data_IF_575228873304
#
_entry.id   IF_575228873304
#
_cell.length_a   1.000
_cell.length_b   1.000
_cell.length_c   1.000
_cell.angle_alpha   90.00
_cell.angle_beta   90.00
_cell.angle_gamma   90.00
#
_symmetry.space_group_name_H-M   'P 1'
#
loop_
_entity.id
_entity.type
_entity.pdbx_description
1 polymer ?
#
# COMPACT_ATOMS: atom_id res chain seq x y z
N UNK A 1 36.25 -76.61 -27.60
CA UNK A 1 36.69 -76.00 -29.17
C UNK A 1 35.95 -75.07 -29.33
N UNK A 2 36.67 -74.17 -29.70
CA UNK A 2 36.88 -72.60 -30.97
C UNK A 2 35.24 -72.17 -30.77
N UNK A 3 35.22 -70.89 -30.23
CA UNK A 3 36.06 -69.64 -30.71
C UNK A 3 35.09 -69.14 -31.64
N UNK A 4 34.76 -67.49 -31.97
CA UNK A 4 33.76 -66.35 -32.13
C UNK A 4 32.47 -66.19 -32.40
N UNK A 5 32.03 -65.23 -32.10
CA UNK A 5 32.69 -63.91 -31.67
C UNK A 5 31.92 -62.21 -32.27
N UNK A 6 31.61 -61.37 -32.33
CA UNK A 6 31.61 -60.37 -32.49
C UNK A 6 30.24 -59.77 -31.48
N UNK A 7 30.55 -58.16 -30.68
CA UNK A 7 31.23 -57.23 -31.02
C UNK A 7 30.84 -56.19 -30.03
N UNK A 8 31.25 -55.65 -28.90
CA UNK A 8 30.74 -54.63 -27.99
C UNK A 8 31.04 -53.14 -28.66
N UNK A 9 30.64 -52.19 -29.20
CA UNK A 9 31.03 -51.28 -29.53
C UNK A 9 31.10 -49.98 -28.95
N UNK A 10 32.43 -50.20 -27.81
CA UNK A 10 32.56 -49.14 -27.30
C UNK A 10 33.47 -48.32 -27.70
N UNK A 11 32.86 -47.32 -27.56
CA UNK A 11 32.89 -45.43 -28.43
C UNK A 11 34.33 -44.97 -26.91
N UNK A 12 35.61 -44.73 -27.88
CA UNK A 12 36.67 -44.35 -26.42
C UNK A 12 36.29 -42.66 -26.34
N UNK A 13 36.38 -42.83 -24.90
CA UNK A 13 36.19 -41.09 -24.10
C UNK A 13 37.42 -40.54 -24.29
N UNK A 14 37.45 -39.44 -24.83
CA UNK A 14 39.12 -38.46 -25.01
C UNK A 14 39.19 -38.54 -23.34
N UNK A 15 40.82 -39.25 -23.60
CA UNK A 15 41.86 -39.42 -21.94
C UNK A 15 41.76 -37.03 -21.65
N UNK A 16 40.84 -37.03 -20.78
CA UNK A 16 41.28 -35.43 -20.17
C UNK A 16 42.50 -35.35 -19.38
N UNK A 17 43.48 -34.35 -20.01
CA UNK A 17 44.76 -33.94 -19.51
C UNK A 17 44.89 -33.64 -18.42
N UNK A 18 45.73 -34.06 -17.59
CA UNK A 18 45.40 -33.88 -15.88
C UNK A 18 45.71 -32.23 -15.45
N UNK A 19 46.04 -31.47 -16.01
CA UNK A 19 45.65 -30.10 -16.19
C UNK A 19 44.54 -29.40 -16.26
N UNK A 20 43.90 -30.22 -16.46
CA UNK A 20 42.20 -29.96 -16.59
C UNK A 20 41.70 -30.52 -15.54
N UNK A 21 41.95 -31.67 -14.86
CA UNK A 21 41.39 -31.91 -13.93
C UNK A 21 41.73 -31.20 -12.58
N UNK A 22 43.09 -30.71 -12.69
CA UNK A 22 43.58 -30.09 -11.77
C UNK A 22 42.80 -28.40 -11.52
N UNK A 23 42.25 -27.93 -12.78
CA UNK A 23 41.67 -26.14 -12.86
C UNK A 23 40.36 -26.82 -12.50
N UNK A 24 39.93 -27.91 -13.13
CA UNK A 24 37.93 -28.06 -12.63
C UNK A 24 38.36 -28.35 -10.68
N UNK A 25 39.09 -29.20 -10.23
CA UNK A 25 38.76 -29.62 -8.81
C UNK A 25 39.48 -27.88 -8.17
N UNK A 26 40.15 -27.38 -8.26
CA UNK A 26 40.22 -25.76 -7.98
C UNK A 26 39.32 -24.86 -8.23
N UNK A 27 38.53 -24.92 -9.27
CA UNK A 27 37.41 -23.99 -9.49
C UNK A 27 35.75 -24.58 -8.67
N UNK A 28 36.21 -25.91 -8.73
CA UNK A 28 35.10 -26.39 -7.51
C UNK A 28 35.24 -26.05 -5.96
N UNK A 29 36.34 -26.29 -6.11
CA UNK A 29 36.70 -25.85 -4.41
C UNK A 29 36.38 -24.68 -4.04
N UNK A 30 37.09 -23.57 -5.00
CA UNK A 30 36.78 -21.98 -5.11
C UNK A 30 35.27 -21.57 -5.24
N UNK A 31 34.55 -22.19 -6.15
CA UNK A 31 32.75 -22.14 -5.98
C UNK A 31 32.36 -22.63 -4.33
N UNK A 32 32.71 -23.60 -3.86
CA UNK A 32 32.57 -23.75 -2.41
C UNK A 32 33.13 -23.25 -1.21
N UNK A 33 34.24 -22.31 -0.90
CA UNK A 33 34.44 -21.68 -0.46
C UNK A 33 33.31 -20.48 -0.10
N UNK A 34 33.15 -19.58 -1.45
CA UNK A 34 32.39 -18.63 -1.65
C UNK A 34 31.02 -18.89 -1.30
N UNK A 35 30.64 -20.03 -1.35
CA UNK A 35 29.55 -20.79 -1.20
C UNK A 35 29.14 -20.61 0.49
N UNK A 36 30.61 -20.80 1.29
CA UNK A 36 30.25 -21.23 2.42
C UNK A 36 30.12 -19.84 3.33
N UNK A 37 30.18 -18.49 2.84
CA UNK A 37 30.60 -17.08 3.91
C UNK A 37 29.31 -16.69 3.79
N UNK A 38 27.73 -16.86 3.06
CA UNK A 38 26.90 -16.03 3.02
C UNK A 38 25.78 -16.77 3.73
N UNK A 39 25.89 -17.51 4.90
CA UNK A 39 24.78 -17.76 5.60
C UNK A 39 24.63 -17.29 7.18
N UNK A 40 23.85 -15.76 6.45
CA UNK A 40 23.79 -14.92 8.09
C UNK A 40 22.05 -14.75 7.74
N UNK A 41 21.46 -15.12 7.57
CA UNK A 41 20.07 -15.08 8.09
C UNK A 41 19.87 -13.53 8.49
N UNK A 42 19.13 -13.43 7.78
CA UNK A 42 18.44 -11.66 8.41
C UNK A 42 17.77 -11.82 9.79
N UNK A 43 17.47 -12.32 10.31
CA UNK A 43 16.91 -12.93 11.63
C UNK A 43 18.32 -13.04 12.60
N UNK A 44 19.08 -13.54 12.39
CA UNK A 44 20.77 -13.85 12.98
C UNK A 44 21.79 -12.50 12.95
N UNK A 45 21.23 -11.77 12.14
CA UNK A 45 22.22 -10.67 11.88
C UNK A 45 21.43 -9.68 12.44
N UNK A 46 20.17 -9.43 12.60
CA UNK A 46 19.16 -8.64 13.38
C UNK A 46 19.61 -9.29 15.38
N UNK A 47 20.08 -10.34 15.57
CA UNK A 47 20.22 -10.79 16.78
C UNK A 47 21.42 -10.17 17.33
N UNK A 48 22.61 -10.42 16.20
CA UNK A 48 23.95 -9.71 16.11
C UNK A 48 24.12 -8.33 16.93
N UNK A 49 22.85 -7.35 15.62
CA UNK A 49 23.09 -5.97 15.93
C UNK A 49 22.79 -5.53 17.17
N UNK A 50 21.32 -6.38 17.61
CA UNK A 50 20.80 -6.41 19.05
C UNK A 50 22.12 -6.50 20.11
N UNK A 51 22.66 -7.71 19.75
CA UNK A 51 23.59 -7.95 21.03
C UNK A 51 25.02 -7.46 20.67
N UNK A 52 25.47 -6.67 19.66
CA UNK A 52 26.48 -5.71 19.36
C UNK A 52 25.81 -4.29 19.87
N UNK A 53 24.51 -3.97 20.66
CA UNK A 53 24.18 -2.74 20.72
C UNK A 53 24.79 -1.71 22.12
N UNK A 54 25.00 -1.17 21.69
CA UNK A 54 25.56 0.16 22.96
C UNK A 54 24.79 1.01 23.04
N UNK A 55 23.71 1.10 23.93
CA UNK A 55 22.82 2.35 23.83
C UNK A 55 23.53 3.84 24.26
N UNK A 56 24.70 3.49 24.87
CA UNK A 56 25.12 4.76 25.17
C UNK A 56 26.34 5.29 24.33
N UNK A 57 26.51 4.41 23.24
CA UNK A 57 27.95 5.05 22.30
C UNK A 57 26.63 5.53 20.62
N UNK A 58 25.43 4.98 20.56
CA UNK A 58 24.08 5.36 19.55
C UNK A 58 23.51 6.38 20.07
N UNK A 59 23.13 7.12 20.98
CA UNK A 59 22.11 8.17 21.10
C UNK A 59 20.91 8.31 20.88
N UNK A 60 21.47 8.67 19.34
CA UNK A 60 20.40 8.98 18.43
C UNK A 60 19.46 7.55 18.16
N UNK A 61 20.20 6.57 17.36
CA UNK A 61 19.55 5.29 17.40
C UNK A 61 18.59 4.94 18.24
N UNK A 62 19.05 4.94 19.91
CA UNK A 62 18.25 4.10 20.67
C UNK A 62 17.39 4.96 20.98
N UNK A 63 17.56 6.25 20.56
CA UNK A 63 16.06 7.22 20.75
C UNK A 63 14.87 6.84 19.89
N UNK A 64 15.30 6.88 18.64
CA UNK A 64 14.51 6.32 17.47
C UNK A 64 13.72 5.22 17.83
N UNK A 65 14.77 4.45 18.33
CA UNK A 65 14.00 2.66 18.76
C UNK A 65 13.40 2.87 19.83
N UNK A 66 13.78 3.79 20.79
CA UNK A 66 13.01 3.80 22.06
C UNK A 66 11.47 4.45 21.74
N UNK A 67 11.35 5.59 21.01
CA UNK A 67 10.30 6.05 20.52
C UNK A 67 9.65 5.46 19.45
N UNK A 68 9.77 4.46 18.22
CA UNK A 68 9.24 3.27 17.77
C UNK A 68 8.69 2.65 19.14
N UNK A 69 9.01 1.94 19.78
CA UNK A 69 8.72 0.74 20.68
C UNK A 69 7.53 1.41 21.78
N UNK A 70 7.87 2.59 22.33
CA UNK A 70 6.64 3.52 22.84
C UNK A 70 5.37 3.93 22.27
N UNK A 71 5.77 4.03 20.76
CA UNK A 71 4.75 4.16 19.63
C UNK A 71 3.81 3.34 19.69
N UNK A 72 4.70 1.82 19.04
CA UNK A 72 3.54 0.51 19.34
C UNK A 72 2.97 0.37 20.65
N UNK A 73 3.50 0.23 21.71
CA UNK A 73 3.08 0.53 22.79
C UNK A 73 1.83 1.09 23.27
N UNK A 74 1.88 2.12 22.44
CA UNK A 74 0.20 3.25 22.59
C UNK A 74 -0.44 2.59 21.85
N UNK A 75 -0.19 2.63 20.81
CA UNK A 75 -0.64 2.24 19.74
C UNK A 75 -2.16 0.61 19.90
N UNK A 76 -1.58 0.07 20.67
CA UNK A 76 -1.62 -1.31 21.10
C UNK A 76 -2.46 -1.85 22.32
N UNK A 77 -1.39 -1.23 23.27
CA UNK A 77 -1.28 -1.69 25.10
C UNK A 77 -1.84 -0.53 25.95
N UNK A 78 -1.76 0.39 25.38
CA UNK A 78 -1.87 1.78 26.68
C UNK A 78 -3.27 1.92 26.42
N UNK A 79 -3.69 1.37 27.80
CA UNK A 79 -5.27 1.72 28.22
C UNK A 79 -5.21 3.23 28.55
N UNK A 80 -6.26 4.14 28.42
CA UNK A 80 -6.64 5.54 28.85
C UNK A 80 -6.27 5.96 30.22
N UNK A 81 -5.58 6.68 30.31
CA UNK A 81 -4.78 7.39 31.84
C UNK A 81 -6.02 7.47 32.67
N UNK A 82 -7.35 8.39 31.59
CA UNK A 82 -8.32 8.57 32.71
C UNK A 82 -9.75 7.44 32.14
N UNK A 83 -9.83 6.78 33.33
CA UNK A 83 -10.97 5.83 33.39
C UNK A 83 -12.51 6.61 33.39
N UNK A 84 -13.43 6.28 32.42
CA UNK A 84 -14.82 7.06 32.71
C UNK A 84 -15.61 6.63 33.63
N UNK A 85 -15.73 7.13 35.21
CA UNK A 85 -16.93 6.92 35.56
C UNK A 85 -17.94 6.89 35.22
N UNK A 86 -19.06 6.13 36.24
CA UNK A 86 -20.78 5.93 35.64
C UNK A 86 -21.23 7.17 35.46
N UNK A 87 -20.63 8.02 36.45
CA UNK A 87 -20.96 9.20 36.64
C UNK A 87 -21.16 9.98 35.63
N UNK A 88 -19.61 10.20 34.75
CA UNK A 88 -19.55 10.81 33.67
C UNK A 88 -19.93 10.65 32.35
N UNK A 89 -20.10 9.11 32.19
CA UNK A 89 -20.97 8.44 31.38
C UNK A 89 -22.23 8.96 31.05
N UNK A 90 -22.95 8.66 32.55
CA UNK A 90 -24.28 9.35 32.27
C UNK A 90 -24.81 10.90 31.88
N UNK A 91 -23.67 11.88 32.39
CA UNK A 91 -23.77 13.41 32.03
C UNK A 91 -23.10 13.28 30.50
N UNK A 92 -22.39 12.81 30.26
CA UNK A 92 -22.12 12.09 28.63
C UNK A 92 -23.37 11.95 28.22
N UNK A 93 -23.50 11.19 28.11
CA UNK A 93 -25.16 10.96 27.68
C UNK A 93 -26.47 11.17 27.67
N UNK A 94 -26.87 12.08 28.91
CA UNK A 94 -27.64 12.85 28.80
C UNK A 94 -27.28 14.26 28.30
N UNK A 95 -26.08 14.52 27.96
CA UNK A 95 -26.01 15.94 27.19
C UNK A 95 -26.05 15.88 25.52
N UNK A 96 -25.49 14.61 24.99
CA UNK A 96 -26.13 13.76 23.77
C UNK A 96 -27.23 14.07 23.91
N UNK A 97 -28.22 13.49 24.22
CA UNK A 97 -29.75 13.12 24.14
C UNK A 97 -30.26 15.04 23.97
N UNK A 98 -29.48 15.92 24.92
CA UNK A 98 -30.39 17.37 24.54
C UNK A 98 -29.73 18.07 23.43
N UNK A 99 -28.48 17.09 22.94
CA UNK A 99 -27.91 18.08 21.46
C UNK A 99 -28.91 17.57 20.57
N UNK A 100 -29.60 16.52 20.80
CA UNK A 100 -30.24 15.33 19.50
C UNK A 100 -31.39 15.91 19.19
N UNK A 101 -32.23 16.27 20.55
CA UNK A 101 -33.31 16.70 20.83
C UNK A 101 -33.44 18.41 20.48
N UNK A 102 -32.45 19.32 20.99
CA UNK A 102 -32.84 20.72 20.49
C UNK A 102 -31.96 21.36 19.35
N UNK A 103 -30.78 20.48 18.60
CA UNK A 103 -30.10 20.76 17.74
C UNK A 103 -30.86 20.18 16.51
N UNK A 104 -31.25 18.53 16.71
CA UNK A 104 -31.15 17.74 15.47
C UNK A 104 -32.68 17.83 14.37
N UNK A 105 -33.17 18.57 14.86
CA UNK A 105 -34.43 18.13 14.13
C UNK A 105 -34.04 19.73 13.35
N UNK A 106 -33.39 20.96 13.90
CA UNK A 106 -33.07 22.21 13.33
C UNK A 106 -31.81 21.74 12.19
N UNK A 107 -30.81 20.82 12.26
CA UNK A 107 -29.85 20.65 11.15
C UNK A 107 -30.24 19.68 10.36
N UNK A 108 -31.52 18.57 10.32
CA UNK A 108 -32.03 18.00 9.44
C UNK A 108 -32.51 19.05 8.62
N UNK A 109 -33.19 19.80 8.96
CA UNK A 109 -34.13 20.63 7.80
C UNK A 109 -33.07 21.34 7.00
N UNK A 110 -31.83 22.28 8.13
CA UNK A 110 -31.26 22.79 6.90
C UNK A 110 -29.89 22.13 6.18
N UNK A 111 -29.97 20.82 6.56
CA UNK A 111 -29.00 19.59 5.42
C UNK A 111 -29.76 19.65 4.42
N UNK A 112 -31.24 19.39 4.73
CA UNK A 112 -31.95 19.06 3.46
C UNK A 112 -31.65 20.04 2.75
N UNK A 113 -31.71 21.12 2.82
CA UNK A 113 -32.32 22.41 2.31
C UNK A 113 -31.04 22.73 1.46
N UNK A 114 -29.67 22.62 2.11
CA UNK A 114 -28.74 22.89 1.57
C UNK A 114 -28.80 21.44 0.56
N UNK A 115 -29.14 19.82 0.35
CA UNK A 115 -28.45 19.05 -0.71
C UNK A 115 -29.89 19.49 -1.52
N UNK A 116 -31.05 19.95 -0.88
CA UNK A 116 -31.97 20.39 -2.43
C UNK A 116 -31.63 21.84 -2.88
N UNK A 117 -30.65 22.91 -2.57
CA UNK A 117 -30.05 23.92 -3.46
C UNK A 117 -29.07 22.98 -3.90
N UNK A 118 -27.93 22.19 -3.41
CA UNK A 118 -26.80 21.46 -4.39
C UNK A 118 -27.98 21.06 -5.73
N UNK A 119 -28.64 20.12 -5.11
CA UNK A 119 -29.83 19.16 -6.41
C UNK A 119 -29.17 20.36 -7.90
N UNK A 120 -30.60 21.35 -7.24
CA UNK A 120 -30.75 22.46 -8.53
C UNK A 120 -29.70 23.14 -8.67
N UNK A 121 -28.62 23.39 -8.58
CA UNK A 121 -27.32 23.54 -9.21
C UNK A 121 -26.78 22.90 -9.80
N UNK A 122 -26.33 21.98 -9.67
CA UNK A 122 -25.94 20.97 -10.48
C UNK A 122 -27.02 20.85 -11.54
N UNK A 123 -28.23 20.78 -11.43
CA UNK A 123 -29.32 20.41 -12.63
C UNK A 123 -29.40 21.64 -13.45
N UNK A 124 -29.14 23.21 -12.80
CA UNK A 124 -28.53 23.73 -14.11
C UNK A 124 -27.61 24.07 -14.35
N UNK A 125 -26.31 23.43 -14.51
CA UNK A 125 -24.90 23.61 -14.60
C UNK A 125 -24.29 22.55 -15.26
N UNK A 126 -24.76 21.65 -16.29
CA UNK A 126 -24.60 20.39 -17.27
C UNK A 126 -23.07 20.99 -17.82
N UNK A 127 -22.12 19.54 -17.97
CA UNK A 127 -20.88 19.98 -18.62
C UNK A 127 -20.91 21.42 -19.64
N UNK A 128 -19.97 21.95 -20.02
CA UNK A 128 -19.17 23.04 -21.06
C UNK A 128 -20.38 24.23 -20.47
N UNK A 129 -21.16 23.72 -19.29
CA UNK A 129 -22.14 25.28 -19.14
C UNK A 129 -21.26 27.12 -19.48
N UNK A 130 -20.18 26.62 -19.07
CA UNK A 130 -19.17 28.08 -19.08
C UNK A 130 -18.80 28.30 -20.40
N UNK A 131 -19.32 27.46 -21.39
CA UNK A 131 -18.73 27.73 -22.57
C UNK A 131 -19.74 28.22 -23.54
N UNK A 132 -21.32 27.38 -23.01
CA UNK A 132 -22.34 27.24 -23.74
C UNK A 132 -23.77 28.09 -23.22
N UNK A 133 -23.44 28.60 -22.30
CA UNK A 133 -24.59 29.32 -21.66
C UNK A 133 -25.31 30.61 -21.88
N UNK A 134 -26.16 31.11 -22.28
CA UNK A 134 -27.09 32.46 -22.38
C UNK A 134 -27.01 33.03 -21.75
N UNK A 135 -27.60 33.97 -21.71
CA UNK A 135 -27.48 35.11 -20.36
C UNK A 135 -28.47 35.21 -19.50
N UNK A 136 -29.81 34.29 -19.75
CA UNK A 136 -30.43 34.10 -19.44
C UNK A 136 -30.43 33.29 -18.43
N UNK A 137 -29.72 31.98 -19.12
CA UNK A 137 -28.93 30.62 -18.51
C UNK A 137 -28.03 31.17 -17.19
N UNK A 138 -27.17 32.06 -17.33
CA UNK A 138 -26.06 32.62 -16.21
C UNK A 138 -27.03 32.75 -15.39
N UNK A 139 -28.01 34.05 -15.41
CA UNK A 139 -28.94 34.54 -13.97
C UNK A 139 -29.37 33.92 -13.73
N UNK A 140 -30.09 32.20 -14.08
CA UNK A 140 -30.43 31.21 -13.32
C UNK A 140 -29.07 30.61 -12.53
N UNK A 141 -28.37 30.20 -12.97
CA UNK A 141 -27.29 29.87 -12.39
C UNK A 141 -26.57 30.74 -11.17
N UNK A 142 -26.92 32.15 -11.46
CA UNK A 142 -26.27 32.96 -10.04
C UNK A 142 -27.33 32.88 -9.42
N UNK A 143 -28.75 32.63 -9.62
CA UNK A 143 -29.43 32.23 -8.17
C UNK A 143 -29.55 31.42 -7.79
N UNK A 144 -29.00 30.24 -8.53
CA UNK A 144 -29.31 28.95 -7.61
C UNK A 144 -27.96 28.89 -7.00
N UNK A 145 -26.75 29.40 -7.61
CA UNK A 145 -25.61 29.81 -6.42
C UNK A 145 -25.76 30.59 -5.42
N UNK A 146 -26.44 31.32 -5.59
CA UNK A 146 -27.06 32.34 -4.49
C UNK A 146 -27.72 31.78 -3.29
N UNK A 147 -28.32 30.79 -3.45
CA UNK A 147 -29.50 30.04 -2.64
C UNK A 147 -28.73 28.74 -1.93
N UNK A 148 -27.87 28.28 -3.25
CA UNK A 148 -26.49 27.59 -2.34
C UNK A 148 -25.77 27.81 -1.42
N UNK A 149 -25.36 28.91 -1.58
CA UNK A 149 -24.37 29.97 -0.40
C UNK A 149 -25.49 30.42 0.61
N UNK A 150 -26.58 30.51 0.65
CA UNK A 150 -27.40 30.85 1.45
C UNK A 150 -27.27 29.94 2.64
N UNK A 151 -27.68 28.84 2.16
CA UNK A 151 -28.36 27.21 2.57
C UNK A 151 -26.95 26.87 3.16
N UNK A 152 -25.79 27.18 2.74
CA UNK A 152 -24.55 26.59 3.29
C UNK A 152 -24.02 27.59 4.24
N UNK A 153 -24.99 29.01 4.35
CA UNK A 153 -24.02 29.41 5.56
C UNK A 153 -25.07 29.36 6.61
N UNK A 154 -26.18 28.84 6.34
CA UNK A 154 -27.45 28.47 7.61
C UNK A 154 -26.87 27.04 8.02
N UNK A 155 -26.54 26.23 7.27
CA UNK A 155 -25.83 25.00 7.75
C UNK A 155 -24.96 24.70 8.66
N UNK A 156 -23.57 25.94 8.42
CA UNK A 156 -22.11 26.32 9.22
C UNK A 156 -23.28 26.68 10.10
N UNK A 157 -23.90 27.46 10.50
CA UNK A 157 -24.71 28.39 11.59
C UNK A 157 -25.18 26.86 13.16
N UNK A 158 -25.73 26.32 12.17
CA UNK A 158 -26.03 25.15 12.94
C UNK A 158 -25.53 23.60 13.23
N UNK A 159 -24.37 23.80 12.17
CA UNK A 159 -23.39 22.44 12.55
C UNK A 159 -22.26 23.11 13.56
N UNK A 160 -22.14 24.43 13.83
CA UNK A 160 -21.18 25.25 14.78
C UNK A 160 -21.52 25.03 16.32
N UNK A 161 -23.51 25.36 16.36
CA UNK A 161 -24.33 25.20 17.46
C UNK A 161 -23.86 23.42 18.05
N UNK A 162 -23.84 22.75 16.97
CA UNK A 162 -23.61 21.34 17.40
C UNK A 162 -22.67 20.97 17.63
N UNK A 163 -22.00 21.13 17.04
CA UNK A 163 -19.95 21.13 17.53
C UNK A 163 -19.70 22.30 18.73
N UNK A 164 -20.14 23.24 19.15
CA UNK A 164 -19.79 23.46 20.37
C UNK A 164 -20.62 22.64 21.26
N UNK A 165 -21.83 22.63 21.38
CA UNK A 165 -22.59 21.67 22.61
C UNK A 165 -22.01 20.13 22.58
N UNK A 166 -21.48 19.38 21.45
CA UNK A 166 -20.95 18.29 21.62
C UNK A 166 -19.64 18.35 22.33
N UNK A 167 -18.80 19.46 21.94
CA UNK A 167 -17.72 20.06 22.25
C UNK A 167 -17.38 20.17 24.01
N UNK A 168 -18.96 20.86 24.40
CA UNK A 168 -19.28 20.82 25.66
C UNK A 168 -19.52 19.27 26.72
N UNK A 169 -20.32 18.61 26.23
CA UNK A 169 -20.23 17.08 26.53
C UNK A 169 -18.91 16.66 26.61
N UNK A 170 -18.21 16.49 25.63
CA UNK A 170 -17.07 15.72 25.78
C UNK A 170 -16.16 16.36 26.32
N UNK A 171 -15.83 17.81 26.70
CA UNK A 171 -15.05 18.33 27.77
C UNK A 171 -15.11 17.65 29.09
N UNK A 172 -16.29 17.22 29.77
CA UNK A 172 -16.54 16.41 30.69
C UNK A 172 -15.40 14.94 31.06
N UNK A 173 -15.25 14.46 29.86
CA UNK A 173 -14.59 13.04 29.83
C UNK A 173 -13.32 13.29 29.46
N UNK A 174 -12.61 14.15 29.15
CA UNK A 174 -11.53 14.77 28.81
C UNK A 174 -10.85 14.13 27.70
N UNK A 175 -9.72 14.43 26.80
CA UNK A 175 -9.16 14.04 25.79
C UNK A 175 -8.07 12.79 26.17
N UNK A 176 -7.58 12.50 27.53
CA UNK A 176 -6.97 11.21 27.52
C UNK A 176 -7.91 10.55 28.30
N UNK A 177 -9.38 10.79 28.07
CA UNK A 177 -10.47 9.36 28.59
C UNK A 177 -10.24 8.52 27.20
N UNK A 178 -10.98 7.38 28.11
CA UNK A 178 -11.00 5.85 26.90
C UNK A 178 -12.18 6.74 25.62
N UNK A 179 -12.68 7.26 25.76
CA UNK A 179 -13.77 7.84 24.27
C UNK A 179 -12.34 9.46 23.51
N UNK A 180 -11.97 10.20 24.14
CA UNK A 180 -10.49 10.59 23.46
C UNK A 180 -9.54 9.73 22.44
N UNK A 181 -9.01 8.88 23.31
CA UNK A 181 -8.24 7.99 23.30
C UNK A 181 -8.76 7.21 21.89
N UNK A 182 -9.84 6.65 21.81
CA UNK A 182 -10.63 6.46 21.17
C UNK A 182 -11.30 6.70 19.83
N UNK A 183 -11.71 7.83 19.80
CA UNK A 183 -11.78 8.82 18.91
C UNK A 183 -10.27 9.10 17.85
N UNK A 184 -9.50 9.47 18.32
CA UNK A 184 -7.85 9.35 17.89
C UNK A 184 -7.80 8.28 16.72
N UNK A 185 -7.80 6.90 17.48
CA UNK A 185 -7.71 5.41 16.82
C UNK A 185 -8.59 5.57 15.84
N UNK A 186 -9.83 5.60 15.42
CA UNK A 186 -10.84 5.68 15.04
C UNK A 186 -10.01 6.53 13.81
N UNK A 187 -10.13 8.03 14.09
CA UNK A 187 -9.51 8.79 13.24
C UNK A 187 -8.15 8.42 12.52
N UNK A 188 -7.76 7.71 12.81
CA UNK A 188 -6.01 7.18 12.57
C UNK A 188 -6.48 6.22 11.56
N UNK A 189 -7.18 5.03 12.18
CA UNK A 189 -7.73 4.34 11.22
C UNK A 189 -8.66 4.23 10.27
N UNK A 190 -9.06 5.80 9.81
CA UNK A 190 -10.24 6.29 8.77
C UNK A 190 -9.07 6.18 8.12
N UNK A 191 -7.91 7.38 8.28
CA UNK A 191 -7.05 7.81 7.50
C UNK A 191 -6.12 6.57 6.95
N UNK A 192 -5.73 5.56 7.69
CA UNK A 192 -4.68 3.93 7.27
C UNK A 192 -5.69 3.43 6.31
N UNK A 193 -7.29 3.50 6.42
CA UNK A 193 -7.81 2.32 5.61
C UNK A 193 -7.89 3.51 4.28
N UNK A 194 -8.06 4.30 4.16
CA UNK A 194 -8.23 5.90 2.94
C UNK A 194 -6.72 4.89 1.99
N UNK A 195 -5.69 5.19 3.07
CA UNK A 195 -4.26 4.90 2.52
C UNK A 195 -4.53 3.85 1.81
N UNK A 196 -4.52 2.41 2.45
CA UNK A 196 -5.00 1.22 1.90
C UNK A 196 -5.71 1.17 0.27
N UNK A 197 -6.76 1.93 0.56
CA UNK A 197 -7.88 1.83 -0.88
C UNK A 197 -7.02 2.43 -1.49
N UNK A 198 -6.62 3.61 -1.64
CA UNK A 198 -5.87 4.50 -2.52
C UNK A 198 -4.41 3.59 -3.31
N UNK A 199 -3.99 3.14 -2.16
CA UNK A 199 -2.66 2.24 -2.63
C UNK A 199 -3.20 1.07 -3.65
N UNK A 200 -4.68 0.14 -3.35
CA UNK A 200 -4.99 -1.12 -4.12
C UNK A 200 -5.50 -0.34 -5.22
N UNK A 201 -6.02 1.10 -5.30
CA UNK A 201 -6.87 1.27 -6.80
C UNK A 201 -5.86 1.57 -7.72
N UNK A 202 -4.79 2.50 -6.85
CA UNK A 202 -3.22 2.78 -8.06
C UNK A 202 -3.12 1.34 -8.60
N UNK A 203 -2.91 0.35 -7.44
CA UNK A 203 -1.63 -0.92 -8.06
C UNK A 203 -2.99 -1.78 -9.25
N UNK A 204 -4.19 -1.22 -9.00
CA UNK A 204 -4.98 -2.09 -9.87
C UNK A 204 -4.81 -1.61 -11.13
N UNK A 205 -4.91 -0.19 -11.25
CA UNK A 205 -4.95 0.52 -12.78
C UNK A 205 -3.42 -0.03 -13.44
N UNK A 206 -2.29 0.44 -12.10
CA UNK A 206 -1.09 0.22 -12.82
C UNK A 206 -0.87 -1.41 -13.55
N UNK A 207 -1.80 -2.39 -12.45
CA UNK A 207 -1.03 -3.34 -13.37
C UNK A 207 -2.27 -3.89 -14.23
N UNK A 208 -3.53 -3.29 -14.56
CA UNK A 208 -4.30 -3.18 -16.09
C UNK A 208 -3.40 -2.29 -17.20
N UNK A 209 -2.74 -1.27 -16.94
CA UNK A 209 -2.26 -0.94 -17.85
C UNK A 209 -0.76 -1.66 -17.98
N UNK A 210 -0.05 -2.04 -17.61
CA UNK A 210 1.04 -3.39 -17.37
C UNK A 210 0.86 -4.19 -18.24
N UNK A 211 -0.49 -4.71 -18.17
CA UNK A 211 -0.88 -5.69 -18.33
C UNK A 211 -0.87 -5.95 -19.81
N UNK A 212 -2.22 -4.39 -20.42
CA UNK A 212 -2.57 -3.77 -21.79
C UNK A 212 -1.32 -3.65 -22.46
N UNK A 213 -0.03 -2.88 -22.03
CA UNK A 213 1.18 -2.49 -22.36
C UNK A 213 2.00 -3.25 -22.91
N UNK A 214 2.20 -4.81 -21.87
CA UNK A 214 2.74 -5.54 -22.06
C UNK A 214 3.39 -6.29 -23.38
N UNK A 215 4.69 -6.63 -23.44
CA UNK A 215 5.13 -7.25 -24.76
C UNK A 215 5.01 -8.52 -24.40
N UNK A 216 4.58 -9.26 -25.58
CA UNK A 216 4.68 -11.20 -25.47
C UNK A 216 5.74 -11.58 -25.02
N UNK A 217 6.87 -11.12 -24.96
CA UNK A 217 7.97 -12.12 -24.83
C UNK A 217 8.62 -11.41 -23.12
N UNK A 218 7.76 -11.07 -22.56
CA UNK A 218 8.48 -10.77 -21.14
C UNK A 218 7.78 -11.58 -20.32
N UNK A 219 9.04 -12.57 -19.63
CA UNK A 219 9.02 -13.51 -18.45
C UNK A 219 8.03 -13.15 -17.32
N UNK A 220 6.78 -14.17 -17.00
CA UNK A 220 5.72 -13.97 -16.36
C UNK A 220 6.04 -13.58 -14.66
N UNK A 221 7.69 -13.94 -14.63
CA UNK A 221 8.29 -13.60 -12.98
C UNK A 221 8.74 -12.22 -12.82
N UNK A 222 9.09 -11.58 -14.22
CA UNK A 222 9.67 -10.49 -14.18
C UNK A 222 8.38 -9.12 -14.39
N UNK A 223 6.88 -9.63 -15.05
CA UNK A 223 6.14 -9.28 -15.04
C UNK A 223 5.56 -9.42 -13.40
N UNK A 224 5.69 -10.24 -12.90
CA UNK A 224 4.96 -10.12 -11.14
C UNK A 224 5.86 -9.90 -10.50
N UNK A 225 7.53 -10.09 -10.60
CA UNK A 225 8.30 -8.77 -9.49
C UNK A 225 8.18 -7.09 -9.94
N UNK A 226 7.74 -6.62 -11.12
CA UNK A 226 7.68 -5.37 -11.16
C UNK A 226 6.42 -4.81 -10.73
N UNK A 227 5.43 -5.64 -11.04
CA UNK A 227 4.19 -5.40 -10.48
C UNK A 227 4.18 -5.27 -8.83
N UNK A 228 4.97 -6.12 -7.93
CA UNK A 228 4.62 -6.09 -6.73
C UNK A 228 5.94 -5.06 -6.36
N UNK A 229 6.60 -4.57 -7.09
CA UNK A 229 7.64 -3.23 -7.03
C UNK A 229 6.57 -1.79 -6.81
N UNK A 230 5.87 -2.10 -7.86
CA UNK A 230 4.58 -0.73 -7.85
C UNK A 230 3.90 -0.77 -6.90
N UNK A 231 3.22 -2.09 -6.64
CA UNK A 231 2.30 -2.39 -5.61
C UNK A 231 2.97 -1.80 -4.49
N UNK A 232 4.07 -2.40 -3.89
CA UNK A 232 5.37 -1.48 -2.64
C UNK A 232 5.12 0.03 -2.56
N UNK A 233 5.43 0.06 -3.62
CA UNK A 233 5.49 1.83 -3.95
C UNK A 233 4.48 2.52 -3.91
N UNK A 234 3.35 2.42 -4.25
CA UNK A 234 2.24 2.64 -4.03
C UNK A 234 1.46 2.79 -3.06
N UNK A 235 1.84 1.47 -2.08
CA UNK A 235 1.74 1.41 -0.70
C UNK A 235 1.88 2.53 0.12
N UNK A 236 3.44 2.32 0.41
CA UNK A 236 4.35 3.50 0.44
C UNK A 236 3.49 4.87 0.57
N UNK A 237 3.74 4.96 -0.85
CA UNK A 237 2.83 6.55 -0.91
C UNK A 237 1.52 6.60 0.02
N UNK A 238 0.59 5.46 -0.26
CA UNK A 238 -0.86 5.93 0.52
C UNK A 238 -0.42 5.91 1.75
N UNK A 239 0.37 4.89 2.58
CA UNK A 239 0.60 4.88 4.20
C UNK A 239 1.43 6.57 4.07
N UNK A 240 2.48 7.15 3.56
CA UNK A 240 3.09 8.33 3.86
C UNK A 240 1.23 9.24 4.00
N UNK A 241 0.53 8.95 2.86
CA UNK A 241 -0.54 9.80 2.69
C UNK A 241 -1.47 9.84 3.80
N UNK A 242 -1.47 8.80 4.40
CA UNK A 242 -2.44 8.38 5.72
C UNK A 242 -2.03 9.29 7.15
N UNK A 243 -0.47 9.20 6.96
CA UNK A 243 0.19 9.61 8.06
C UNK A 243 -0.12 10.98 8.29
N UNK A 244 0.06 11.76 7.12
CA UNK A 244 -0.11 13.38 6.69
C UNK A 244 -1.50 13.70 6.85
N UNK A 245 -2.84 13.02 6.72
CA UNK A 245 -4.12 13.61 6.90
C UNK A 245 -4.55 13.31 8.28
N UNK A 246 -4.13 12.07 9.04
CA UNK A 246 -4.12 12.10 10.21
C UNK A 246 -3.46 12.94 11.17
N UNK A 247 -2.31 13.71 10.61
CA UNK A 247 -1.56 14.59 11.70
C UNK A 247 -2.48 16.37 11.22
N UNK A 248 -3.36 16.46 9.87
CA UNK A 248 -3.89 17.65 9.84
C UNK A 248 -4.99 17.56 10.26
N UNK A 249 -5.80 16.12 10.40
CA UNK A 249 -6.87 16.15 11.01
C UNK A 249 -6.65 15.89 12.35
N UNK A 250 -5.65 15.55 13.31
CA UNK A 250 -5.97 15.44 14.92
C UNK A 250 -6.25 16.99 15.39
N UNK A 251 -5.50 18.23 15.47
CA UNK A 251 -5.89 18.61 15.77
C UNK A 251 -7.13 19.38 16.32
N UNK A 252 -8.18 19.30 15.03
CA UNK A 252 -9.41 19.52 14.69
C UNK A 252 -10.14 18.85 15.83
N UNK A 253 -9.86 17.23 16.22
CA UNK A 253 -10.09 16.14 17.00
C UNK A 253 -9.75 16.84 18.61
N UNK A 254 -8.67 17.59 19.02
CA UNK A 254 -8.43 17.63 20.12
C UNK A 254 -8.63 18.81 20.53
N UNK A 255 -8.90 19.73 19.72
CA UNK A 255 -9.84 21.12 19.50
C UNK A 255 -11.43 20.98 20.51
N UNK A 256 -11.94 19.63 19.84
CA UNK A 256 -13.10 19.51 20.25
C UNK A 256 -13.32 18.74 21.33
N UNK A 257 -12.18 18.61 22.89
CA UNK A 257 -12.37 18.25 23.76
C UNK A 257 -12.04 18.92 24.71
N UNK A 258 -12.00 20.87 24.48
CA UNK A 258 -11.75 21.71 25.32
C UNK A 258 -10.24 21.51 25.96
N UNK A 259 -9.53 21.02 25.32
CA UNK A 259 -7.93 20.86 26.49
C UNK A 259 -7.51 21.69 26.47
N UNK A 260 -6.42 21.91 27.63
CA UNK A 260 -5.20 23.34 27.59
C UNK A 260 -4.40 22.87 26.84
N UNK A 261 -3.93 23.81 25.74
CA UNK A 261 -2.68 23.76 24.76
C UNK A 261 -1.46 22.75 24.75
N UNK A 262 -1.15 22.74 26.20
CA UNK A 262 0.33 22.02 26.86
C UNK A 262 -0.68 20.05 26.56
N UNK A 263 -1.60 19.84 26.94
CA UNK A 263 -1.78 18.45 27.13
C UNK A 263 -2.32 18.43 25.59
N UNK A 264 -2.73 19.18 24.81
CA UNK A 264 -3.39 18.94 23.30
C UNK A 264 -2.11 18.73 22.37
N UNK A 265 -0.85 19.62 22.89
CA UNK A 265 0.52 19.43 22.33
C UNK A 265 1.03 17.96 22.54
N UNK A 266 0.87 17.91 23.69
CA UNK A 266 1.62 16.59 24.58
C UNK A 266 0.85 15.00 23.91
N UNK A 267 -0.35 15.35 23.77
CA UNK A 267 -1.60 14.15 23.07
C UNK A 267 -1.03 13.87 21.57
N UNK A 268 -1.05 15.05 20.89
CA UNK A 268 -0.82 15.45 19.73
C UNK A 268 0.86 14.79 19.02
N UNK A 269 1.79 14.84 19.85
CA UNK A 269 2.91 14.01 19.57
C UNK A 269 3.02 12.60 20.16
N UNK A 270 2.62 12.58 21.21
CA UNK A 270 2.20 10.68 21.21
C UNK A 270 1.56 10.25 20.22
N UNK A 271 -0.11 10.60 19.98
CA UNK A 271 -0.35 9.93 19.27
C UNK A 271 -0.09 9.91 17.50
N UNK A 272 0.91 11.42 17.08
CA UNK A 272 1.84 11.25 15.81
C UNK A 272 2.70 9.81 15.76
N UNK A 273 3.61 9.92 16.89
CA UNK A 273 4.24 8.85 16.90
C UNK A 273 4.37 7.02 16.70
N UNK A 274 2.83 7.21 17.22
CA UNK A 274 2.12 5.89 17.86
C UNK A 274 1.85 5.62 16.18
N UNK A 275 1.38 6.57 15.47
CA UNK A 275 0.82 6.53 14.37
C UNK A 275 1.93 6.24 13.01
N UNK A 276 3.38 6.62 13.26
CA UNK A 276 4.45 6.81 12.78
C UNK A 276 5.18 5.32 12.95
N UNK A 277 4.86 5.06 13.89
CA UNK A 277 5.36 3.56 14.61
C UNK A 277 4.49 2.42 13.68
N UNK A 278 3.06 2.80 13.97
CA UNK A 278 2.31 1.31 13.14
C UNK A 278 2.54 1.39 11.62
N UNK A 279 2.64 2.29 10.98
CA UNK A 279 3.00 2.68 9.59
C UNK A 279 4.29 2.17 9.59
N UNK A 280 5.31 2.47 10.00
CA UNK A 280 6.74 1.75 9.73
C UNK A 280 6.63 0.64 9.77
N UNK A 281 5.85 -0.05 10.48
CA UNK A 281 5.83 -1.86 11.01
C UNK A 281 5.10 -2.18 10.09
N UNK A 282 4.20 -1.61 9.66
CA UNK A 282 3.66 -1.99 8.30
C UNK A 282 4.00 -1.95 7.28
N UNK A 283 5.01 -0.99 6.57
CA UNK A 283 5.80 -0.72 5.50
C UNK A 283 7.24 -2.16 5.95
N UNK A 284 7.87 -2.25 7.17
CA UNK A 284 8.83 -3.14 7.26
C UNK A 284 8.54 -4.28 7.20
N UNK A 285 6.84 -4.96 7.37
CA UNK A 285 6.09 -6.23 6.78
C UNK A 285 6.31 -6.43 5.73
N UNK A 286 5.55 -5.28 4.97
CA UNK A 286 5.27 -5.27 3.41
C UNK A 286 7.10 -5.48 2.59
N UNK A 287 8.08 -4.44 2.73
CA UNK A 287 9.09 -4.98 2.30
C UNK A 287 9.78 -5.91 2.74
N UNK A 288 9.90 -6.21 4.14
CA UNK A 288 10.45 -7.46 4.37
C UNK A 288 9.64 -8.82 3.73
N UNK A 289 8.38 -8.78 3.29
CA UNK A 289 7.61 -9.85 2.41
C UNK A 289 7.95 -9.90 1.32
N UNK A 290 8.25 -8.72 0.47
CA UNK A 290 8.83 -8.58 -1.07
C UNK A 290 10.23 -8.94 -0.88
N UNK A 291 11.00 -8.66 -0.23
CA UNK A 291 12.48 -9.18 -0.51
C UNK A 291 12.44 -10.92 0.11
N UNK A 292 11.50 -11.09 1.33
CA UNK A 292 11.96 -12.67 1.29
C UNK A 292 11.01 -13.39 0.81
N UNK A 293 10.07 -13.21 -0.07
CA UNK A 293 9.02 -13.80 -1.45
C UNK A 293 10.00 -13.71 -2.67
N UNK A 294 10.63 -12.39 -2.67
CA UNK A 294 12.00 -12.50 -4.25
C UNK A 294 13.10 -13.43 -3.89
N UNK A 295 13.62 -13.28 -2.99
CA UNK A 295 14.09 -14.35 -2.50
C UNK A 295 14.41 -16.02 -2.14
N UNK A 296 12.87 -16.32 -1.75
CA UNK A 296 12.51 -17.64 -1.78
C UNK A 296 12.24 -17.94 -3.35
N UNK A 297 11.32 -16.97 -3.92
CA UNK A 297 11.37 -17.62 -5.63
C UNK A 297 12.66 -17.89 -6.25
N UNK A 298 13.57 -17.00 -6.52
CA UNK A 298 14.73 -17.11 -6.78
C UNK A 298 15.25 -18.66 -6.13
N UNK A 299 15.43 -19.04 -5.03
CA UNK A 299 16.33 -20.26 -4.13
C UNK A 299 15.30 -21.19 -4.60
N UNK A 300 14.04 -21.32 -4.30
CA UNK A 300 13.18 -22.61 -4.44
C UNK A 300 12.40 -22.78 -5.88
N UNK A 301 12.32 -22.07 -6.19
CA UNK A 301 11.39 -21.89 -7.52
C UNK A 301 12.42 -21.68 -8.96
N UNK A 302 13.32 -20.65 -8.47
CA UNK A 302 14.23 -20.50 -10.15
C UNK A 302 14.58 -21.84 -10.84
N UNK A 303 15.46 -22.87 -10.08
CA UNK A 303 15.55 -23.82 -11.00
C UNK A 303 14.29 -24.47 -11.34
N UNK A 304 13.19 -24.95 -11.18
CA UNK A 304 11.95 -25.34 -11.96
C UNK A 304 11.64 -24.14 -12.96
N UNK A 305 11.66 -23.19 -12.85
CA UNK A 305 11.04 -21.99 -13.61
C UNK A 305 12.02 -21.85 -14.96
N UNK A 306 13.05 -21.62 -14.67
CA UNK A 306 14.51 -21.62 -15.69
C UNK A 306 13.79 -23.16 -16.75
N UNK A 307 13.60 -24.21 -16.04
CA UNK A 307 13.85 -25.32 -17.22
C UNK A 307 12.11 -25.39 -18.17
N UNK A 308 11.00 -24.53 -17.19
CA UNK A 308 9.82 -24.05 -17.87
C UNK A 308 9.86 -22.95 -19.37
N UNK A 309 11.07 -21.87 -18.85
CA UNK A 309 11.39 -20.98 -20.03
C UNK A 309 11.87 -21.96 -21.00
N UNK A 310 13.23 -22.39 -20.50
CA UNK A 310 13.41 -23.42 -22.08
C UNK A 310 13.08 -24.21 -22.65
N UNK A 311 11.87 -24.72 -21.86
CA UNK A 311 10.92 -25.89 -22.43
C UNK A 311 9.94 -24.68 -23.49
N UNK A 312 9.55 -23.47 -22.94
CA UNK A 312 8.52 -22.61 -24.01
C UNK A 312 9.78 -21.94 -25.19
N UNK A 313 11.07 -22.03 -24.71
CA UNK A 313 11.65 -21.14 -25.93
C UNK A 313 12.01 -22.43 -26.48
N UNK A 314 11.81 -23.72 -26.68
CA UNK A 314 12.08 -24.88 -27.16
C UNK A 314 10.86 -24.90 -28.00
N UNK A 315 9.59 -24.95 -27.29
CA UNK A 315 8.35 -24.59 -28.45
C UNK A 315 8.00 -23.43 -28.88
N UNK A 316 8.52 -22.35 -28.83
CA UNK A 316 8.53 -20.91 -29.59
C UNK A 316 9.22 -21.02 -30.85
N UNK A 317 10.40 -21.87 -30.90
CA UNK A 317 11.94 -22.30 -31.95
C UNK A 317 10.66 -23.00 -32.64
N UNK A 318 10.21 -24.83 -32.35
CA UNK A 318 9.40 -24.75 -33.38
C UNK A 318 8.48 -24.33 -34.03
N UNK A 319 7.52 -23.55 -33.26
CA UNK A 319 6.30 -22.46 -33.91
C UNK A 319 6.86 -21.68 -35.39
N UNK A 320 8.22 -21.28 -34.64
CA UNK A 320 8.84 -20.11 -35.66
C UNK A 320 9.40 -20.76 -37.36
N UNK A 321 10.26 -22.52 -36.89
CA UNK A 321 10.47 -23.03 -37.72
C UNK A 321 9.24 -23.47 -39.00
N UNK A 322 8.42 -24.27 -37.96
CA UNK A 322 6.96 -23.89 -38.98
C UNK A 322 6.49 -23.45 -40.02
N UNK A 323 6.47 -22.22 -39.22
CA UNK A 323 6.30 -20.83 -40.24
C UNK A 323 7.28 -20.30 -41.78
N UNK A 324 8.35 -20.87 -41.40
CA UNK A 324 9.26 -20.59 -42.09
C UNK A 324 9.41 -21.41 -43.60
N UNK A 325 9.15 -22.82 -43.00
CA UNK A 325 9.49 -23.70 -43.66
C UNK A 325 7.44 -23.84 -44.67
N UNK A 326 6.70 -23.30 -44.19
CA UNK A 326 5.25 -23.18 -45.11
C UNK A 326 5.67 -21.81 -46.37
N UNK A 327 6.14 -20.93 -46.07
CA UNK A 327 6.29 -19.61 -46.82
C UNK A 327 7.08 -20.62 -48.27
N UNK A 328 8.19 -21.25 -48.00
CA UNK A 328 9.38 -21.81 -48.72
C UNK A 328 8.59 -22.87 -49.70
N UNK A 329 7.48 -23.43 -48.95
CA UNK A 329 6.90 -24.83 -49.92
C UNK A 329 5.91 -24.06 -50.78
N UNK A 330 5.34 -22.72 -50.21
CA UNK A 330 4.17 -21.79 -51.06
C UNK A 330 4.67 -21.13 -52.12
N UNK A 331 5.99 -20.24 -52.04
CA UNK A 331 6.53 -19.97 -53.01
C UNK A 331 6.95 -20.79 -54.48
N UNK A 332 7.49 -22.26 -54.10
CA UNK A 332 8.14 -23.03 -55.28
C UNK A 332 6.94 -23.80 -55.80
N UNK A 333 5.42 -23.79 -55.06
CA UNK A 333 4.11 -24.09 -55.69
C UNK A 333 3.59 -23.31 -56.32
N UNK A 334 4.20 -21.92 -56.60
CA UNK A 334 3.07 -20.71 -57.43
C UNK A 334 4.33 -20.65 -59.04
N UNK A 335 5.63 -21.00 -58.87
CA UNK A 335 6.03 -21.31 -60.03
C UNK A 335 6.31 -22.12 -61.03
N UNK A 336 5.98 -23.01 -60.47
CA UNK A 336 5.29 -24.33 -61.07
C UNK A 336 3.78 -24.10 -62.24
N UNK A 337 3.13 -23.26 -62.00
CA UNK A 337 2.17 -22.79 -62.84
C UNK A 337 2.32 -21.62 -63.97
N UNK A 338 3.43 -21.81 -64.07
CA UNK A 338 3.80 -20.42 -65.27
C UNK A 338 4.91 -20.82 -66.15
N UNK A 339 4.71 -22.31 -66.96
CA UNK A 339 5.57 -22.21 -67.87
C UNK A 339 4.09 -23.55 -68.71
N UNK A 340 3.39 -22.61 -69.89
CA UNK A 340 3.12 -22.91 -70.67
C UNK A 340 2.88 -21.64 -71.65
#
# INVERSE_FOLDING_TARGET
MNADGLTENTTPTPAMDARERDATTRAIVETRTTSSRQKTSTAGALVRALGRWKPMKTPKTTGTLMLYCLGIYVAFYARAPVEITPTMQRRYDDALRRVDEEIGEALRRVSSSYYDAERELRAVTPFGWRFTATPSQRSRIEQAKKRQRDAARALRVEERKRDAAMREARSELGLWSELGVGDAKALFKRSYERGKVFATRSTFWDGLHLMLRGKSDESTISFLLRWAFIAVSNFTMGMLSAIFSYAFALPGLISSFSTSIWSGVAFFLVALVSAVSVVASVLALLYGGAAGGTFALVKYAGPALARLDEAEDRRRARIGQRAAYGNYAHQNARQRYHVD
#
